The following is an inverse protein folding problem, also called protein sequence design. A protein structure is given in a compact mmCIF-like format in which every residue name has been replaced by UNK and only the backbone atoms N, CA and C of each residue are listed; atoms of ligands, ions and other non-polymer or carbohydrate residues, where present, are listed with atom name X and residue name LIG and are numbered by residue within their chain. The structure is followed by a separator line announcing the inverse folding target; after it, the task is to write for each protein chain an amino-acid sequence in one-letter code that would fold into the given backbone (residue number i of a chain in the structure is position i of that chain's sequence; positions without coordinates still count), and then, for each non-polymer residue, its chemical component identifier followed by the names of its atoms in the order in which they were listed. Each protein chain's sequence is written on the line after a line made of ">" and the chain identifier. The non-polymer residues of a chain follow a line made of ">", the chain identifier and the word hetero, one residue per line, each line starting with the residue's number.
data_IF_747293971156
#
_entry.id   IF_747293971156
#
_cell.length_a   1.000
_cell.length_b   1.000
_cell.length_c   1.000
_cell.angle_alpha   90.00
_cell.angle_beta   90.00
_cell.angle_gamma   90.00
#
_symmetry.space_group_name_H-M   'P 1'
#
loop_
_entity.id
_entity.type
_entity.pdbx_description
1 polymer ?
#
# COMPACT_ATOMS: atom_id res chain seq x y z
N UNK A 1 -7.05 3.52 -17.61
CA UNK A 1 -7.75 2.80 -16.63
C UNK A 1 -6.02 1.69 -16.64
N UNK A 2 -5.93 1.48 -15.11
CA UNK A 2 -5.15 0.15 -14.98
C UNK A 2 -5.35 -1.15 -15.66
N UNK A 3 -4.97 -1.73 -15.93
CA UNK A 3 -5.22 -3.27 -16.39
C UNK A 3 -4.87 -4.12 -14.73
N UNK A 4 -4.80 -3.49 -13.91
CA UNK A 4 -4.86 -4.45 -12.35
C UNK A 4 -6.10 -4.24 -12.15
N UNK A 5 -6.58 -4.97 -10.98
CA UNK A 5 -8.09 -5.15 -10.31
C UNK A 5 -7.12 -4.69 -9.27
N UNK A 6 -6.99 -3.56 -8.40
CA UNK A 6 -7.09 -3.07 -6.78
C UNK A 6 -8.02 -3.86 -5.92
N UNK A 7 -9.48 -4.19 -6.54
CA UNK A 7 -10.38 -4.83 -5.56
C UNK A 7 -9.95 -6.16 -5.76
N UNK A 8 -9.63 -6.55 -6.12
CA UNK A 8 -9.37 -7.97 -5.90
C UNK A 8 -8.22 -8.22 -4.91
N UNK A 9 -7.14 -7.55 -5.18
CA UNK A 9 -6.21 -7.56 -4.47
C UNK A 9 -6.21 -7.27 -3.17
N UNK A 10 -6.97 -5.77 -2.94
CA UNK A 10 -7.68 -5.76 -1.77
C UNK A 10 -8.14 -7.15 -1.09
N UNK A 11 -9.24 -7.41 -1.38
CA UNK A 11 -9.77 -8.96 -0.96
C UNK A 11 -9.39 -9.98 -0.77
N UNK A 12 -8.12 -9.95 -1.57
CA UNK A 12 -7.01 -11.13 -1.47
C UNK A 12 -6.40 -10.83 0.38
N UNK A 13 -5.60 -10.01 0.34
CA UNK A 13 -4.62 -9.59 0.73
C UNK A 13 -5.14 -8.88 2.42
N UNK A 14 -6.80 -8.50 2.21
CA UNK A 14 -7.94 -8.63 3.55
C UNK A 14 -7.42 -6.84 3.50
N UNK A 15 -8.40 -6.42 4.36
CA UNK A 15 -8.09 -5.04 4.79
C UNK A 15 -8.48 -4.30 6.16
N UNK A 16 -8.42 -3.31 6.60
CA UNK A 16 -9.05 -3.10 8.13
C UNK A 16 -9.53 -1.55 7.76
N UNK A 17 -10.42 -1.49 8.72
CA UNK A 17 -11.16 0.53 8.52
C UNK A 17 -11.14 0.94 9.91
N UNK A 18 -10.56 -0.02 10.82
CA UNK A 18 -9.60 1.10 11.87
C UNK A 18 -8.21 0.58 11.60
N UNK A 19 -7.29 2.44 12.33
CA UNK A 19 -6.60 1.81 12.79
C UNK A 19 -5.51 1.05 13.82
N UNK A 20 -4.69 0.19 13.22
CA UNK A 20 -4.13 -0.72 14.12
C UNK A 20 -2.27 -0.67 13.84
N UNK A 21 -1.99 -1.26 14.72
CA UNK A 21 -0.24 -1.42 15.05
C UNK A 21 0.00 -2.38 14.99
N UNK A 22 0.88 -2.81 13.42
CA UNK A 22 1.26 -4.24 13.40
C UNK A 22 2.51 -4.58 14.07
N UNK A 23 2.21 -5.66 15.25
CA UNK A 23 3.25 -6.42 16.23
C UNK A 23 3.89 -4.77 16.46
N UNK A 24 3.34 -4.07 17.46
CA UNK A 24 3.80 -3.00 18.71
C UNK A 24 4.97 -3.43 19.84
N UNK A 25 5.23 -4.27 19.96
CA UNK A 25 6.00 -4.98 20.99
C UNK A 25 7.87 -4.68 20.54
N UNK A 26 7.73 -5.25 18.87
CA UNK A 26 8.71 -5.50 18.37
C UNK A 26 8.87 -3.96 17.19
N UNK A 27 8.20 -4.03 16.60
CA UNK A 27 8.25 -2.88 15.90
C UNK A 27 8.35 -1.42 16.17
N UNK A 28 8.99 -0.70 15.38
CA UNK A 28 9.02 0.75 15.18
C UNK A 28 7.84 1.10 14.15
N UNK A 29 6.89 0.00 13.84
CA UNK A 29 5.56 0.88 13.09
C UNK A 29 4.63 1.88 13.74
N UNK A 30 4.26 2.48 13.10
CA UNK A 30 2.99 3.72 13.54
C UNK A 30 1.79 3.15 13.11
N UNK A 31 0.96 4.36 13.19
CA UNK A 31 -0.48 3.65 13.38
C UNK A 31 -0.67 3.46 11.60
N UNK A 32 -1.26 2.22 11.29
CA UNK A 32 -1.38 1.67 9.74
C UNK A 32 -3.01 1.12 10.12
N UNK A 33 -3.25 1.45 8.42
CA UNK A 33 -4.90 1.18 8.26
C UNK A 33 -4.82 1.01 6.66
N UNK A 34 -6.22 0.32 6.52
CA UNK A 34 -6.41 0.03 5.02
C UNK A 34 -5.51 -1.72 4.83
N UNK A 35 -4.42 -2.00 3.96
CA UNK A 35 -4.04 -2.97 3.91
C UNK A 35 -2.71 -2.74 4.08
N UNK A 36 -1.87 -1.90 5.24
CA UNK A 36 -0.89 -1.59 5.57
C UNK A 36 0.03 -0.49 5.07
N UNK A 37 -0.81 0.52 4.98
CA UNK A 37 -1.08 1.42 5.08
C UNK A 37 -0.37 2.28 6.22
N UNK A 38 1.23 2.57 6.24
CA UNK A 38 1.59 2.75 7.60
C UNK A 38 2.38 4.30 8.03
N UNK A 39 1.93 5.13 8.27
CA UNK A 39 1.46 6.69 8.83
C UNK A 39 2.42 7.28 9.94
N UNK A 40 3.17 5.68 10.44
CA UNK A 40 4.56 6.38 11.36
C UNK A 40 5.97 6.82 10.82
N UNK A 41 6.11 6.30 9.59
CA UNK A 41 6.98 6.76 8.78
C UNK A 41 6.97 7.99 7.47
N UNK A 42 5.60 8.27 7.46
CA UNK A 42 5.48 9.34 6.58
C UNK A 42 5.02 10.09 7.29
N UNK A 43 5.15 11.70 6.16
CA UNK A 43 4.77 13.31 6.66
C UNK A 43 3.51 13.45 5.53
N UNK A 44 3.11 14.83 6.08
CA UNK A 44 2.13 15.16 4.82
C UNK A 44 2.64 15.21 3.36
N UNK A 45 3.76 15.45 3.19
CA UNK A 45 3.58 15.67 1.38
C UNK A 45 3.78 14.08 0.68
N UNK A 46 4.01 13.28 1.65
CA UNK A 46 3.43 11.96 1.31
C UNK A 46 2.12 11.69 0.80
N UNK A 47 1.35 11.88 0.97
CA UNK A 47 -0.21 11.89 1.40
C UNK A 47 -0.64 12.63 0.48
N UNK A 48 0.07 13.23 -0.26
CA UNK A 48 -0.37 14.37 -1.55
C UNK A 48 -0.25 13.12 -3.13
N UNK A 49 -2.09 13.61 -3.62
CA UNK A 49 -2.60 12.77 -4.31
C UNK A 49 -3.76 11.97 -4.17
N UNK A 50 -3.93 11.96 -2.53
CA UNK A 50 -5.35 11.37 -2.17
C UNK A 50 -6.13 13.00 -1.99
N UNK A 51 -7.22 12.27 -1.73
CA UNK A 51 -8.65 13.16 -1.36
C UNK A 51 -8.02 14.08 -0.05
N UNK A 52 -8.48 15.27 -0.19
CA UNK A 52 -8.23 15.92 1.22
C UNK A 52 -9.08 15.64 2.50
N UNK A 53 -9.63 15.24 2.49
CA UNK A 53 -11.35 14.37 2.95
C UNK A 53 -10.35 13.29 3.73
N UNK A 54 -9.36 12.46 3.17
CA UNK A 54 -8.77 11.58 3.61
C UNK A 54 -7.40 12.06 4.19
N UNK A 55 -6.58 12.80 3.91
CA UNK A 55 -5.55 13.41 4.20
C UNK A 55 -5.81 14.00 5.40
N UNK A 56 -6.92 14.55 5.81
CA UNK A 56 -7.53 15.44 7.07
C UNK A 56 -7.66 14.33 7.98
N UNK A 57 -8.14 12.87 8.01
CA UNK A 57 -8.38 12.09 8.49
C UNK A 57 -7.12 11.39 9.36
N UNK A 58 -5.92 11.35 8.02
CA UNK A 58 -5.01 10.79 8.75
C UNK A 58 -3.60 11.72 9.09
N UNK A 59 -4.13 12.64 8.99
CA UNK A 59 -2.64 14.01 9.39
C UNK A 59 -2.52 13.59 11.19
N UNK A 60 -3.65 13.38 11.85
CA UNK A 60 -2.97 13.34 12.99
C UNK A 60 -2.42 12.27 14.11
N UNK A 61 -2.09 11.28 12.82
CA UNK A 61 -1.45 10.05 12.81
C UNK A 61 0.08 9.67 12.41
N UNK A 62 0.52 11.03 11.75
CA UNK A 62 1.58 10.67 11.05
C UNK A 62 2.97 10.82 11.71
N UNK A 63 3.94 10.02 12.11
CA UNK A 63 5.05 10.04 12.63
C UNK A 63 4.80 9.97 13.91
N UNK A 64 3.75 9.23 14.29
CA UNK A 64 3.42 8.56 15.37
C UNK A 64 3.83 6.91 15.72
N UNK A 65 4.56 6.48 16.36
CA UNK A 65 5.69 5.22 16.68
C UNK A 65 5.09 4.29 17.75
N UNK A 66 5.37 3.11 17.77
CA UNK A 66 5.29 2.19 19.05
C UNK A 66 4.56 2.22 19.74
N UNK A 67 4.21 2.31 20.98
CA UNK A 67 3.48 2.15 22.31
C UNK A 67 2.70 3.27 22.13
N UNK A 68 2.63 4.75 21.79
CA UNK A 68 1.98 5.83 21.39
C UNK A 68 1.13 5.35 19.85
N UNK A 69 1.07 4.73 19.12
CA UNK A 69 1.00 4.37 18.46
C UNK A 69 -0.46 4.01 18.21
N UNK A 70 -0.19 2.98 19.27
CA UNK A 70 -1.06 1.59 19.42
C UNK A 70 -1.74 2.23 20.29
N UNK A 71 -1.81 3.05 21.59
CA UNK A 71 -2.94 3.82 21.75
C UNK A 71 -3.93 4.62 21.14
N UNK A 72 -3.03 5.54 20.22
CA UNK A 72 -4.11 6.33 19.05
C UNK A 72 -4.46 5.55 18.43
N UNK A 73 -4.36 4.69 17.76
CA UNK A 73 -4.49 3.46 16.40
C UNK A 73 -6.14 3.38 16.30
N UNK A 74 -6.51 3.13 17.33
CA UNK A 74 -8.15 2.76 16.82
C UNK A 74 -9.19 4.20 17.05
N UNK A 75 -8.76 5.08 17.18
CA UNK A 75 -8.96 6.35 16.67
C UNK A 75 -9.25 7.01 15.77
N UNK A 76 -8.56 6.22 14.68
CA UNK A 76 -8.54 6.53 12.84
C UNK A 76 -9.62 5.44 12.54
N UNK A 77 -10.30 5.81 11.90
CA UNK A 77 -12.05 4.81 11.17
C UNK A 77 -11.82 5.65 9.89
N UNK A 78 -11.81 4.72 8.76
CA UNK A 78 -11.88 5.08 7.23
C UNK A 78 -13.36 4.49 7.16
N UNK A 79 -13.74 4.36 5.76
CA UNK A 79 -15.10 3.78 4.97
C UNK A 79 -14.26 3.03 4.48
N UNK A 80 -15.39 2.23 3.74
CA UNK A 80 -14.70 1.01 3.10
C UNK A 80 -14.11 1.62 1.54
N UNK A 81 -15.04 2.33 1.20
CA UNK A 81 -14.37 3.33 -0.59
C UNK A 81 -12.83 3.99 -0.13
N UNK A 82 -13.23 4.70 0.92
CA UNK A 82 -11.72 5.55 1.56
C UNK A 82 -10.87 4.06 1.74
N UNK A 83 -10.73 3.01 2.31
CA UNK A 83 -9.83 2.35 2.29
C UNK A 83 -9.81 1.73 0.56
N UNK A 84 -10.07 1.43 0.31
CA UNK A 84 -9.97 1.36 -1.57
C UNK A 84 -9.19 2.11 -2.27
N UNK A 85 -9.05 3.56 -1.66
CA UNK A 85 -8.46 4.39 -2.22
C UNK A 85 -6.83 4.56 -1.74
N UNK A 86 -7.29 4.80 -0.12
CA UNK A 86 -5.66 4.96 0.29
C UNK A 86 -4.86 3.35 -0.11
N UNK A 87 -5.27 2.41 -0.27
CA UNK A 87 -5.18 0.93 -0.57
C UNK A 87 -4.30 1.23 -2.24
N UNK A 88 -5.16 1.80 -2.96
CA UNK A 88 -5.00 1.83 -4.36
C UNK A 88 -3.46 2.82 -4.78
N UNK A 89 -3.74 3.86 -3.89
CA UNK A 89 -2.38 5.59 -3.84
C UNK A 89 -1.11 4.65 -3.21
N UNK A 90 -1.28 3.86 -2.52
CA UNK A 90 0.09 2.69 -1.55
C UNK A 90 0.48 2.27 -2.54
N UNK A 91 -0.50 1.37 -3.34
CA UNK A 91 0.40 0.35 -4.30
C UNK A 91 0.60 1.31 -5.86
N UNK A 92 0.41 2.55 -6.02
CA UNK A 92 0.39 3.42 -7.30
C UNK A 92 2.05 3.00 -7.66
N UNK A 93 2.91 3.54 -6.55
CA UNK A 93 4.32 3.54 -6.73
C UNK A 93 4.88 1.92 -7.05
N UNK A 94 4.21 1.54 -6.75
CA UNK A 94 4.63 -0.35 -6.50
C UNK A 94 4.61 -0.46 -8.10
N UNK A 95 3.42 -0.24 -8.73
CA UNK A 95 2.88 -0.94 -10.02
C UNK A 95 3.55 -0.13 -11.05
N UNK A 96 4.05 1.58 -10.73
CA UNK A 96 4.86 2.03 -11.72
C UNK A 96 5.90 1.57 -11.59
N UNK A 97 6.58 0.95 -10.77
CA UNK A 97 8.10 0.42 -10.77
C UNK A 97 8.26 -1.14 -11.55
N UNK A 98 6.86 -1.85 -11.49
CA UNK A 98 6.97 -3.16 -11.99
C UNK A 98 6.74 -2.85 -13.42
N UNK A 99 5.39 -2.11 -14.40
CA UNK A 99 5.59 -1.56 -15.47
C UNK A 99 7.02 -1.28 -16.21
N UNK A 100 7.89 -0.57 -15.62
CA UNK A 100 8.81 -0.46 -15.88
C UNK A 100 10.23 -2.02 -15.84
N UNK A 101 10.12 -2.13 -14.77
CA UNK A 101 10.89 -3.51 -15.17
C UNK A 101 10.54 -4.38 -15.54
N UNK A 102 9.13 -4.70 -16.06
CA UNK A 102 8.47 -5.32 -17.26
C UNK A 102 9.14 -5.15 -18.61
N UNK A 103 9.01 -3.68 -18.77
CA UNK A 103 9.39 -3.43 -19.92
C UNK A 103 11.26 -3.64 -19.96
N UNK A 104 11.56 -3.01 -19.49
CA UNK A 104 12.79 -3.44 -19.45
C UNK A 104 13.41 -4.98 -19.87
N UNK A 105 12.63 -6.02 -18.81
CA UNK A 105 12.65 -7.53 -19.05
C UNK A 105 12.37 -7.90 -19.99
N UNK A 106 11.14 -7.61 -20.86
CA UNK A 106 10.64 -8.17 -22.01
C UNK A 106 10.48 -7.19 -23.09
N UNK A 107 10.68 -6.14 -23.39
CA UNK A 107 10.56 -5.29 -24.34
C UNK A 107 9.11 -4.82 -24.46
N UNK A 108 8.36 -5.26 -23.77
CA UNK A 108 6.82 -5.14 -23.83
C UNK A 108 6.08 -4.43 -23.09
N UNK A 109 5.23 -3.65 -23.25
CA UNK A 109 4.70 -2.63 -22.45
C UNK A 109 3.53 -3.46 -21.59
N UNK A 110 3.63 -3.72 -19.97
CA UNK A 110 2.65 -4.56 -19.29
C UNK A 110 1.34 -4.19 -19.47
N UNK A 111 1.03 -3.21 -19.86
CA UNK A 111 -0.48 -2.69 -20.23
C UNK A 111 -1.00 -3.48 -21.28
N UNK A 112 -0.49 -4.40 -22.08
CA UNK A 112 -0.99 -5.15 -23.31
C UNK A 112 -1.19 -6.16 -22.81
N UNK A 113 -1.20 -6.61 -21.45
CA UNK A 113 -1.63 -8.19 -20.33
C UNK A 113 -2.64 -8.21 -20.25
N UNK A 114 -3.88 -9.32 -20.49
CA UNK A 114 -4.82 -9.37 -19.63
C UNK A 114 -4.54 -9.42 -18.67
N UNK A 115 -6.28 -8.82 -17.99
CA UNK A 115 -6.39 -8.21 -16.38
C UNK A 115 -6.13 -9.44 -15.49
N UNK A 116 -6.09 -10.42 -15.70
CA UNK A 116 -6.00 -11.23 -14.86
C UNK A 116 -4.72 -12.03 -14.82
N UNK A 117 -4.33 -11.90 -15.97
CA UNK A 117 -2.67 -11.75 -15.93
C UNK A 117 -1.56 -10.73 -14.89
N UNK A 118 -2.34 -9.58 -15.44
CA UNK A 118 -1.69 -8.05 -15.09
C UNK A 118 -2.29 -8.13 -13.78
N UNK A 119 -2.76 -8.58 -13.10
CA UNK A 119 -3.47 -8.74 -11.49
C UNK A 119 -2.89 -9.51 -10.76
N UNK A 120 -2.35 -10.35 -11.44
CA UNK A 120 -1.53 -11.82 -10.61
C UNK A 120 -0.47 -11.80 -10.79
N UNK A 121 0.17 -11.14 -11.34
CA UNK A 121 1.61 -10.37 -11.42
C UNK A 121 1.94 -9.37 -10.42
N UNK A 122 1.17 -8.61 -10.70
CA UNK A 122 1.00 -6.98 -9.77
C UNK A 122 0.52 -7.84 -8.03
N UNK A 123 -0.24 -8.45 -7.69
CA UNK A 123 -0.23 -9.05 -6.67
C UNK A 123 1.05 -9.61 -5.88
N UNK A 124 1.54 -10.43 -7.24
CA UNK A 124 2.76 -11.50 -6.14
C UNK A 124 3.89 -10.19 -5.78
N UNK A 125 4.16 -9.28 -6.67
CA UNK A 125 5.14 -8.30 -6.99
C UNK A 125 4.44 -7.21 -5.91
N UNK A 126 3.33 -6.92 -5.24
CA UNK A 126 3.10 -6.10 -4.08
C UNK A 126 3.52 -7.15 -3.24
N UNK A 127 3.27 -7.84 -3.25
CA UNK A 127 3.02 -8.87 -1.26
C UNK A 127 4.70 -9.06 -1.16
N UNK A 128 5.75 -9.14 -2.38
CA UNK A 128 7.18 -9.24 -2.42
C UNK A 128 8.06 -7.77 -2.32
N UNK A 129 6.79 -6.74 -2.57
CA UNK A 129 7.89 -5.39 -2.91
C UNK A 129 8.94 -4.59 -1.79
N UNK A 130 8.61 -5.07 -0.84
CA UNK A 130 9.12 -5.20 0.01
C UNK A 130 10.63 -6.19 0.31
N UNK A 131 10.32 -7.09 0.28
CA UNK A 131 11.54 -8.22 -0.12
C UNK A 131 12.17 -8.50 -1.05
N UNK A 132 11.92 -7.83 -2.44
CA UNK A 132 13.34 -7.24 -3.42
C UNK A 132 14.15 -7.40 -2.91
N UNK A 133 14.17 -5.94 -1.83
CA UNK A 133 16.08 -5.77 -1.13
C UNK A 133 16.44 -7.05 -0.46
N UNK A 134 15.54 -8.02 -0.26
CA UNK A 134 16.11 -9.26 0.36
C UNK A 134 16.14 -10.45 -0.45
N UNK A 135 15.61 -10.29 -1.56
CA UNK A 135 15.84 -11.27 -2.46
C UNK A 135 16.42 -10.59 -4.15
N UNK A 136 17.10 -10.10 -3.87
CA UNK A 136 17.31 -9.31 -5.15
C UNK A 136 17.11 -10.44 -6.44
N UNK A 137 17.47 -11.84 -6.26
CA UNK A 137 17.36 -12.46 -7.40
C UNK A 137 15.40 -12.58 -8.00
N UNK A 138 14.66 -12.26 -7.39
CA UNK A 138 13.48 -12.30 -7.64
C UNK A 138 12.86 -11.74 -9.28
N UNK A 139 14.18 -10.73 -9.64
CA UNK A 139 13.58 -9.96 -10.38
C UNK A 139 15.00 -10.63 -11.87
N UNK A 140 15.49 -11.19 -11.65
CA UNK A 140 16.05 -12.32 -12.89
C UNK A 140 15.60 -13.26 -13.78
#
# INVERSE_FOLDING_TARGET
>A
MSNVDFDFILEQEGYKLKGYVPDAKKSKSGVTIASGFDLGARNLSDLAGLPQTIIDKLTPFLGIKGAKADEVASNLVVTDPEAKIINEFAKSSELSKLKSRWQEATGSSFDYLPKHKATAIASVAFQYGNLATETPNFWR
#
